data_IF_184695183317
#
_entry.id   IF_184695183317
#
_cell.length_a   1.000
_cell.length_b   1.000
_cell.length_c   1.000
_cell.angle_alpha   90.00
_cell.angle_beta   90.00
_cell.angle_gamma   90.00
#
_symmetry.space_group_name_H-M   'P 1'
#
loop_
_entity.id
_entity.type
_entity.pdbx_description
1 polymer ?
#
# COMPACT_ATOMS: atom_id res chain seq x y z
N UNK A 1 11.06 -15.26 -5.90
CA UNK A 1 9.73 -15.16 -5.93
C UNK A 1 9.33 -13.96 -5.14
N UNK A 2 9.26 -12.55 -5.55
CA UNK A 2 9.11 -11.50 -4.46
C UNK A 2 7.42 -11.55 -3.94
N UNK A 3 7.07 -11.62 -3.17
CA UNK A 3 5.40 -11.83 -2.48
C UNK A 3 5.67 -10.23 -2.05
N UNK A 4 5.22 -9.25 -2.48
CA UNK A 4 5.06 -7.84 -2.45
C UNK A 4 4.03 -7.68 -0.57
N UNK A 5 4.59 -8.02 0.23
CA UNK A 5 3.43 -7.92 1.30
C UNK A 5 3.45 -6.60 1.66
N UNK A 6 2.55 -5.86 1.85
CA UNK A 6 2.19 -4.26 1.99
C UNK A 6 1.50 -4.81 3.83
N UNK A 7 2.37 -3.70 4.13
CA UNK A 7 1.87 -3.33 5.79
C UNK A 7 0.56 -2.89 5.86
N UNK A 8 -0.06 -2.61 4.63
CA UNK A 8 -1.47 -2.27 4.49
C UNK A 8 -2.43 -2.74 5.45
N UNK A 9 -2.75 -2.51 6.26
CA UNK A 9 -3.86 -3.71 7.11
C UNK A 9 -5.34 -2.71 6.42
N UNK A 10 -6.39 -3.66 5.99
CA UNK A 10 -7.96 -3.51 5.60
C UNK A 10 -8.29 -2.61 6.81
N UNK A 11 -8.44 -1.31 6.69
CA UNK A 11 -9.55 -0.39 7.25
C UNK A 11 -10.85 -0.94 8.18
N UNK A 12 -11.60 -1.70 6.81
CA UNK A 12 -12.79 -2.36 7.01
C UNK A 12 -12.85 -3.50 8.04
N UNK A 13 -11.85 -4.50 7.77
CA UNK A 13 -11.81 -5.79 8.66
C UNK A 13 -10.56 -6.17 9.30
N UNK A 14 -9.94 -5.07 9.36
CA UNK A 14 -8.11 -5.56 10.22
C UNK A 14 -7.51 -6.37 9.25
N UNK A 15 -7.77 -7.16 8.08
CA UNK A 15 -7.46 -8.03 7.21
C UNK A 15 -5.99 -7.59 6.87
N UNK A 16 -4.80 -8.38 6.26
CA UNK A 16 -3.89 -7.98 5.72
C UNK A 16 -4.37 -7.93 3.96
N UNK A 17 -3.88 -6.16 3.50
CA UNK A 17 -4.02 -6.23 1.92
C UNK A 17 -2.73 -6.62 1.30
N UNK A 18 -2.79 -6.85 0.18
CA UNK A 18 -1.90 -7.21 -0.72
C UNK A 18 -2.20 -6.30 -2.27
N UNK A 19 -0.46 -6.31 -3.12
CA UNK A 19 -1.24 -5.87 -4.05
C UNK A 19 -1.65 -6.46 -5.45
N UNK A 20 -2.86 -5.65 -5.65
CA UNK A 20 -3.60 -6.20 -6.66
C UNK A 20 -3.03 -5.60 -8.10
N UNK A 21 -3.11 -4.98 -8.47
CA UNK A 21 -1.84 -3.91 -9.36
C UNK A 21 -1.18 -3.11 -9.26
N UNK A 22 -0.05 -2.83 -9.59
CA UNK A 22 0.73 -1.75 -9.69
C UNK A 22 0.90 -1.06 -11.09
N UNK A 23 1.37 0.34 -10.89
CA UNK A 23 0.79 1.17 -12.19
C UNK A 23 1.95 2.27 -12.06
N UNK A 24 2.76 3.03 -12.81
CA UNK A 24 3.44 4.06 -12.68
C UNK A 24 3.10 4.61 -11.31
N UNK A 25 2.67 5.13 -11.10
CA UNK A 25 2.71 6.13 -9.75
C UNK A 25 1.37 5.64 -9.09
N UNK A 26 0.51 4.35 -9.29
CA UNK A 26 -0.52 4.10 -8.62
C UNK A 26 -0.06 3.07 -7.67
N UNK A 27 -0.66 2.03 -6.27
CA UNK A 27 -0.24 1.11 -6.02
C UNK A 27 -2.22 0.51 -5.65
N UNK A 28 -2.64 -0.48 -6.28
CA UNK A 28 -4.26 -0.74 -5.95
C UNK A 28 -3.88 -1.89 -5.19
N UNK A 29 -4.05 -1.74 -3.55
CA UNK A 29 -4.09 -2.97 -2.51
C UNK A 29 -5.77 -3.62 -2.83
N UNK A 30 -5.92 -4.85 -2.03
CA UNK A 30 -6.88 -5.71 -2.10
C UNK A 30 -6.93 -6.38 -0.88
N UNK A 31 -7.78 -6.42 -0.04
CA UNK A 31 -8.10 -6.93 0.57
C UNK A 31 -8.13 -8.88 0.44
N UNK A 32 -7.12 -9.68 1.39
CA UNK A 32 -7.03 -10.53 0.77
C UNK A 32 -8.12 -11.83 1.37
N UNK A 33 -8.96 -11.08 2.19
CA UNK A 33 -10.12 -12.06 3.06
C UNK A 33 -11.48 -11.85 1.73
N UNK A 34 -11.90 -13.22 1.47
CA UNK A 34 -12.80 -12.90 0.21
C UNK A 34 -14.09 -12.88 1.04
N UNK A 35 -14.57 -12.15 1.82
CA UNK A 35 -15.53 -12.39 2.81
C UNK A 35 -15.77 -10.31 2.94
N UNK A 36 -14.80 -9.44 2.42
CA UNK A 36 -14.19 -8.25 2.39
C UNK A 36 -14.45 -7.15 1.17
N UNK A 37 -13.95 -7.95 0.24
CA UNK A 37 -13.70 -7.35 -1.04
C UNK A 37 -13.28 -6.07 -1.22
N UNK A 38 -13.11 -5.28 -0.07
CA UNK A 38 -12.49 -4.02 -0.29
C UNK A 38 -11.06 -3.89 -0.74
N UNK A 39 -11.02 -2.56 -1.55
CA UNK A 39 -9.89 -2.08 -2.48
C UNK A 39 -9.07 -0.69 -2.39
N UNK A 40 -8.43 -0.36 -2.39
CA UNK A 40 -7.75 0.96 -1.87
C UNK A 40 -7.03 1.66 -2.98
N UNK A 41 -6.38 2.49 -3.70
CA UNK A 41 -5.97 3.25 -4.58
C UNK A 41 -5.00 3.73 -3.59
N UNK A 42 -4.02 3.44 -3.65
CA UNK A 42 -2.26 4.70 -3.34
C UNK A 42 -2.05 4.78 -4.09
N UNK A 43 -1.21 5.85 -3.91
CA UNK A 43 -0.40 6.98 -5.19
C UNK A 43 1.16 6.93 -4.29
N UNK A 44 1.68 6.47 -5.65
CA UNK A 44 3.47 5.97 -5.00
C UNK A 44 4.17 7.26 -4.50
N UNK A 45 4.03 8.46 -5.54
CA UNK A 45 4.77 9.53 -4.94
C UNK A 45 4.52 9.69 -3.36
N UNK A 46 3.26 9.26 -2.15
CA UNK A 46 3.79 9.64 -0.92
C UNK A 46 5.07 8.79 -0.27
N UNK A 47 5.29 7.94 -0.84
CA UNK A 47 6.46 6.88 -0.36
C UNK A 47 8.00 7.51 -0.54
N UNK A 48 8.21 8.59 -1.47
CA UNK A 48 9.21 9.43 -1.19
C UNK A 48 9.92 10.44 -0.76
N UNK A 49 8.84 11.17 0.35
CA UNK A 49 8.92 12.01 1.61
C UNK A 49 9.46 11.62 2.98
N UNK A 50 9.64 10.23 2.97
CA UNK A 50 10.00 9.60 4.27
C UNK A 50 11.31 9.49 4.16
N UNK A 51 12.25 10.25 4.07
CA UNK A 51 13.57 10.49 3.47
C UNK A 51 14.57 11.89 3.33
N UNK A 52 13.86 12.94 3.60
CA UNK A 52 14.66 14.35 3.26
C UNK A 52 14.74 14.81 4.73
N UNK A 53 15.15 14.78 5.89
CA UNK A 53 15.50 15.23 7.04
C UNK A 53 16.30 15.43 7.37
N UNK A 54 17.50 15.85 7.00
CA UNK A 54 18.74 16.80 6.87
C UNK A 54 19.21 17.48 6.10
N UNK A 55 19.63 18.57 6.31
CA UNK A 55 20.29 19.58 7.22
C UNK A 55 19.98 20.72 7.00
N UNK A 56 18.84 21.63 8.21
CA UNK A 56 19.48 23.06 8.51
C UNK A 56 20.33 23.22 9.09
N UNK A 57 21.59 23.63 8.91
CA UNK A 57 22.35 24.55 9.94
C UNK A 57 23.28 25.27 8.86
#
# INVERSE_FOLDING_TARGET
MGVDNSDVACSRCGGKMMIAHRSKNQVLYKCKKPNCGHMTLVQEWDRDDVGRKESGH
#
